data_IF_668083524995
#
_entry.id   IF_668083524995
#
_cell.length_a   1.000
_cell.length_b   1.000
_cell.length_c   1.000
_cell.angle_alpha   90.00
_cell.angle_beta   90.00
_cell.angle_gamma   90.00
#
_symmetry.space_group_name_H-M   'P 1'
#
loop_
_entity.id
_entity.type
_entity.pdbx_description
1 polymer ?
#
# COMPACT_ATOMS: atom_id res chain seq x y z
N UNK A 1 21.53 45.97 -32.64
CA UNK A 1 19.94 46.00 -34.04
C UNK A 1 20.01 44.04 -33.76
N UNK A 2 18.99 44.58 -33.31
CA UNK A 2 17.71 43.48 -34.13
C UNK A 2 18.27 42.02 -33.83
N UNK A 3 17.70 41.31 -32.82
CA UNK A 3 16.47 39.92 -32.86
C UNK A 3 16.67 39.11 -34.60
N UNK A 4 16.95 37.63 -34.59
CA UNK A 4 15.61 36.76 -34.20
C UNK A 4 16.39 35.14 -34.62
N UNK A 5 15.95 34.23 -33.55
CA UNK A 5 15.24 33.00 -33.62
C UNK A 5 16.33 32.21 -34.38
N UNK A 6 16.67 30.97 -34.27
CA UNK A 6 15.93 29.95 -33.12
C UNK A 6 15.01 28.81 -34.37
N UNK A 7 15.42 27.68 -34.68
CA UNK A 7 15.69 26.65 -34.12
C UNK A 7 15.56 25.55 -35.41
N UNK A 8 16.37 24.61 -35.34
CA UNK A 8 16.46 22.81 -35.67
C UNK A 8 15.61 22.11 -35.07
N UNK A 9 14.56 21.19 -35.19
CA UNK A 9 14.70 19.78 -35.32
C UNK A 9 13.35 18.82 -35.84
N UNK A 10 13.09 17.93 -36.58
CA UNK A 10 12.39 17.39 -37.23
C UNK A 10 10.92 16.42 -36.55
N UNK A 11 10.01 16.43 -36.99
CA UNK A 11 8.67 15.69 -36.33
C UNK A 11 9.18 14.28 -36.56
N UNK A 12 8.53 13.70 -35.49
CA UNK A 12 8.07 12.42 -35.01
C UNK A 12 6.80 12.17 -35.62
N UNK A 13 6.53 11.48 -35.95
CA UNK A 13 4.82 10.90 -36.37
C UNK A 13 4.70 9.97 -35.91
N UNK A 14 3.39 9.93 -35.08
CA UNK A 14 2.81 9.11 -34.02
C UNK A 14 1.66 8.16 -35.01
N UNK A 15 1.46 6.69 -34.81
CA UNK A 15 0.37 6.37 -35.63
C UNK A 15 -0.86 5.93 -35.31
N UNK A 16 -1.56 6.62 -36.22
CA UNK A 16 -3.14 6.82 -36.06
C UNK A 16 -3.70 5.66 -36.08
N UNK A 17 -4.42 5.60 -34.90
CA UNK A 17 -5.85 4.53 -34.31
C UNK A 17 -7.05 4.42 -35.60
N UNK A 18 -6.58 3.40 -36.07
CA UNK A 18 -7.63 3.10 -37.61
C UNK A 18 -8.93 2.17 -37.52
N UNK A 19 -9.81 2.85 -36.75
CA UNK A 19 -11.60 2.13 -37.05
C UNK A 19 -12.09 1.98 -38.06
N UNK A 20 -12.15 0.12 -37.80
CA UNK A 20 -12.77 -0.17 -39.08
C UNK A 20 -14.09 -1.42 -38.07
N UNK A 21 -15.03 -1.26 -38.56
CA UNK A 21 -16.41 -2.15 -38.15
C UNK A 21 -16.40 -3.26 -38.79
N UNK A 22 -17.52 -4.43 -38.47
CA UNK A 22 -17.53 -5.46 -39.34
C UNK A 22 -16.94 -6.80 -38.79
N UNK A 23 -16.86 -8.01 -38.23
CA UNK A 23 -18.55 -8.77 -38.52
C UNK A 23 -18.15 -10.30 -37.78
N UNK A 24 -19.00 -11.11 -37.36
CA UNK A 24 -18.98 -12.47 -36.90
C UNK A 24 -18.15 -12.83 -36.44
N UNK A 25 -18.34 -14.12 -35.62
CA UNK A 25 -19.41 -15.41 -35.34
C UNK A 25 -18.80 -16.20 -34.06
N UNK A 26 -20.16 -16.72 -33.07
CA UNK A 26 -19.92 -17.88 -32.06
C UNK A 26 -19.37 -18.09 -31.02
N UNK A 27 -20.36 -18.25 -30.24
CA UNK A 27 -21.13 -19.09 -30.14
C UNK A 27 -21.72 -18.98 -27.97
N UNK A 28 -22.77 -19.91 -27.69
CA UNK A 28 -23.78 -18.83 -27.37
C UNK A 28 -23.81 -19.05 -25.49
N UNK A 29 -24.79 -18.09 -25.12
CA UNK A 29 -24.75 -17.97 -23.83
C UNK A 29 -26.19 -17.84 -23.57
N UNK A 30 -26.79 -19.30 -22.44
CA UNK A 30 -28.08 -19.59 -22.10
C UNK A 30 -29.21 -18.42 -21.91
N UNK A 31 -30.18 -17.88 -23.29
CA UNK A 31 -31.14 -17.18 -22.97
C UNK A 31 -32.76 -18.58 -22.85
N UNK A 32 -33.24 -18.30 -22.09
CA UNK A 32 -34.78 -18.58 -21.52
C UNK A 32 -35.63 -17.90 -22.03
N UNK A 33 -36.64 -18.73 -23.26
CA UNK A 33 -37.35 -17.73 -23.87
C UNK A 33 -38.68 -18.60 -23.43
N UNK A 34 -39.26 -18.43 -22.61
CA UNK A 34 -40.47 -19.10 -22.26
C UNK A 34 -41.84 -17.95 -22.77
N UNK A 35 -42.25 -19.15 -24.21
CA UNK A 35 -43.46 -18.44 -25.02
C UNK A 35 -44.81 -18.97 -24.55
N UNK A 36 -45.68 -17.58 -24.62
CA UNK A 36 -46.72 -17.71 -23.61
C UNK A 36 -47.52 -18.49 -25.09
N UNK A 37 -48.39 -19.52 -24.45
CA UNK A 37 -49.02 -20.53 -25.34
C UNK A 37 -50.63 -19.89 -25.07
N UNK A 38 -51.18 -19.28 -25.70
CA UNK A 38 -52.52 -19.24 -25.11
C UNK A 38 -53.17 -20.45 -26.11
N UNK A 39 -54.04 -21.28 -24.96
CA UNK A 39 -55.64 -22.28 -25.73
C UNK A 39 -56.33 -22.29 -24.77
N UNK A 40 -57.18 -21.88 -25.29
CA UNK A 40 -58.51 -22.00 -24.47
C UNK A 40 -58.74 -23.44 -25.20
N UNK A 41 -59.84 -23.96 -24.94
CA UNK A 41 -61.33 -25.01 -25.63
C UNK A 41 -61.21 -26.40 -24.64
N UNK A 42 -62.37 -26.45 -24.31
CA UNK A 42 -63.44 -26.93 -24.02
C UNK A 42 -63.67 -27.18 -22.22
N UNK A 43 -65.05 -26.99 -22.82
CA UNK A 43 -66.42 -27.08 -22.09
C UNK A 43 -66.44 -28.65 -21.76
N UNK A 44 -66.11 -29.19 -21.12
CA UNK A 44 -66.80 -30.59 -20.71
C UNK A 44 -67.64 -30.68 -19.05
N UNK A 45 -68.51 -30.63 -19.21
CA UNK A 45 -69.53 -30.51 -18.07
C UNK A 45 -69.48 -32.04 -17.85
N UNK A 46 -68.71 -32.45 -16.52
CA UNK A 46 -68.34 -34.06 -15.80
C UNK A 46 -69.07 -33.28 -14.17
N UNK A 47 -70.44 -34.14 -13.92
CA UNK A 47 -70.56 -34.10 -12.65
C UNK A 47 -70.36 -34.80 -12.18
N UNK A 48 -69.91 -34.73 -10.63
CA UNK A 48 -69.30 -35.76 -9.85
C UNK A 48 -70.68 -36.00 -8.78
N UNK A 49 -71.01 -37.14 -9.20
CA UNK A 49 -72.40 -38.08 -8.63
C UNK A 49 -72.03 -38.14 -7.24
N UNK A 50 -72.84 -37.80 -6.40
CA UNK A 50 -73.22 -37.80 -4.82
C UNK A 50 -72.85 -39.33 -4.65
N UNK A 51 -72.19 -39.98 -3.71
CA UNK A 51 -72.62 -41.34 -3.18
C UNK A 51 -73.80 -41.28 -2.13
N UNK A 52 -75.03 -41.61 -2.14
CA UNK A 52 -75.60 -41.57 -1.17
C UNK A 52 -75.65 -43.23 -0.31
N UNK A 53 -75.88 -43.27 0.83
CA UNK A 53 -75.49 -44.44 1.54
C UNK A 53 -74.30 -44.65 2.89
N UNK A 54 -74.74 -44.38 3.80
CA UNK A 54 -75.65 -44.62 5.14
C UNK A 54 -75.69 -43.95 6.19
N UNK A 55 -77.03 -43.48 6.92
CA UNK A 55 -77.09 -42.64 8.11
C UNK A 55 -77.07 -43.92 9.29
N UNK A 56 -75.64 -43.63 9.97
CA UNK A 56 -75.69 -44.14 11.43
C UNK A 56 -76.38 -43.34 12.47
N UNK A 57 -76.83 -43.85 12.99
CA UNK A 57 -77.33 -43.12 14.32
C UNK A 57 -76.82 -41.96 15.25
N UNK A 58 -77.52 -41.44 15.65
CA UNK A 58 -77.16 -39.90 16.76
C UNK A 58 -76.60 -40.90 18.72
N UNK A 59 -75.82 -40.60 18.75
CA UNK A 59 -75.00 -40.64 20.04
C UNK A 59 -73.39 -39.79 19.92
N UNK A 60 -73.61 -38.84 21.03
CA UNK A 60 -72.46 -38.47 21.99
C UNK A 60 -71.97 -37.33 20.74
N UNK A 61 -72.12 -36.29 21.17
CA UNK A 61 -71.22 -35.24 21.32
C UNK A 61 -69.98 -35.38 22.29
N UNK A 62 -69.26 -35.67 22.25
CA UNK A 62 -68.20 -35.55 23.06
C UNK A 62 -67.72 -34.73 22.69
N UNK A 63 -66.88 -33.59 23.30
CA UNK A 63 -65.84 -32.57 22.90
C UNK A 63 -64.61 -33.12 22.68
N UNK A 64 -64.38 -32.84 21.41
CA UNK A 64 -62.77 -33.36 20.87
C UNK A 64 -61.89 -31.97 21.68
N UNK A 65 -61.97 -32.46 23.16
CA UNK A 65 -60.38 -32.00 23.37
C UNK A 65 -59.40 -31.53 22.06
N UNK A 66 -59.22 -30.58 21.61
CA UNK A 66 -57.67 -30.49 20.77
C UNK A 66 -56.40 -30.91 21.85
N UNK A 67 -56.25 -31.97 21.93
CA UNK A 67 -54.68 -32.25 22.00
C UNK A 67 -53.40 -31.66 21.58
N UNK A 68 -53.34 -30.34 21.71
CA UNK A 68 -51.77 -29.79 20.96
C UNK A 68 -51.28 -30.86 21.80
N UNK A 69 -50.28 -31.41 20.49
CA UNK A 69 -48.70 -31.86 21.44
C UNK A 69 -47.78 -31.19 21.40
N UNK A 70 -48.14 -29.61 21.87
CA UNK A 70 -46.95 -28.57 22.35
C UNK A 70 -46.42 -28.46 23.41
N UNK A 71 -45.17 -28.69 24.07
CA UNK A 71 -44.75 -28.93 25.19
C UNK A 71 -45.88 -27.35 26.13
N UNK A 72 -46.59 -27.95 27.58
CA UNK A 72 -47.28 -27.29 27.96
C UNK A 72 -47.00 -26.22 28.95
N UNK A 73 -46.49 -25.50 28.87
CA UNK A 73 -45.71 -24.14 29.40
C UNK A 73 -47.06 -23.81 30.71
N UNK A 74 -46.14 -23.76 32.27
CA UNK A 74 -46.66 -23.65 32.78
C UNK A 74 -48.19 -22.42 32.89
N UNK A 75 -49.00 -22.74 33.23
CA UNK A 75 -50.41 -21.91 32.94
C UNK A 75 -50.52 -20.78 33.66
N UNK A 76 -49.42 -20.21 34.63
CA UNK A 76 -49.37 -19.28 35.62
C UNK A 76 -48.70 -18.31 34.67
N UNK A 77 -47.12 -18.50 33.56
CA UNK A 77 -46.63 -17.89 32.41
C UNK A 77 -46.88 -17.16 31.53
N UNK A 78 -48.01 -18.12 31.13
CA UNK A 78 -48.98 -17.79 30.30
C UNK A 78 -49.78 -16.42 30.64
N UNK A 79 -50.54 -16.75 31.98
CA UNK A 79 -51.52 -15.72 32.22
C UNK A 79 -51.09 -15.01 32.51
N UNK A 80 -49.38 -14.79 32.92
CA UNK A 80 -48.63 -13.15 33.21
C UNK A 80 -48.32 -12.76 32.40
N UNK A 81 -48.35 -13.81 30.98
CA UNK A 81 -47.86 -12.83 29.47
C UNK A 81 -48.78 -12.01 28.83
N UNK A 82 -50.17 -12.81 29.05
CA UNK A 82 -51.28 -11.70 28.86
C UNK A 82 -51.66 -10.66 29.64
N UNK A 83 -51.54 -10.51 31.29
CA UNK A 83 -51.55 -9.73 31.84
C UNK A 83 -50.71 -8.49 31.46
N UNK A 84 -49.36 -8.94 31.13
CA UNK A 84 -47.81 -7.67 30.44
C UNK A 84 -48.81 -7.46 29.06
N UNK A 85 -49.03 -7.88 28.47
CA UNK A 85 -49.52 -6.93 27.28
C UNK A 85 -50.68 -6.32 26.97
N UNK A 86 -51.88 -6.62 28.33
CA UNK A 86 -52.66 -5.42 28.04
C UNK A 86 -51.96 -4.24 28.86
N UNK A 87 -52.84 -3.31 28.05
CA UNK A 87 -51.96 -1.37 28.47
C UNK A 87 -52.21 -1.23 29.21
N UNK A 88 -51.45 -0.65 30.31
CA UNK A 88 -51.08 -0.32 31.81
C UNK A 88 -50.15 -0.67 32.21
N UNK A 89 -49.56 0.82 33.23
CA UNK A 89 -48.82 0.40 34.24
C UNK A 89 -48.75 -0.61 35.60
N UNK A 90 -49.97 -0.55 35.77
CA UNK A 90 -50.60 -1.14 37.30
C UNK A 90 -51.17 -2.24 37.14
N UNK A 91 -50.82 -3.23 37.70
CA UNK A 91 -51.46 -4.65 37.84
C UNK A 91 -53.53 -4.29 38.18
N UNK A 92 -53.54 -3.30 38.87
CA UNK A 92 -54.79 -3.30 39.29
C UNK A 92 -55.79 -2.29 38.01
N UNK A 93 -54.85 -1.68 37.13
CA UNK A 93 -55.24 -1.17 36.26
C UNK A 93 -55.65 -2.49 34.71
N UNK A 94 -54.31 -3.68 35.01
CA UNK A 94 -54.78 -4.77 33.95
C UNK A 94 -55.64 -5.77 34.54
N UNK A 95 -56.03 -6.20 35.37
CA UNK A 95 -57.13 -6.58 36.43
C UNK A 95 -58.50 -5.72 35.82
N UNK A 96 -58.77 -4.51 36.11
CA UNK A 96 -59.82 -4.03 36.20
C UNK A 96 -60.10 -3.80 34.48
N UNK A 97 -59.77 -3.92 33.65
CA UNK A 97 -59.42 -3.63 32.00
C UNK A 97 -60.15 -4.86 31.57
N UNK A 98 -59.18 -6.47 32.19
CA UNK A 98 -59.58 -7.61 31.60
C UNK A 98 -61.32 -7.44 32.65
N UNK A 99 -61.29 -7.66 33.74
CA UNK A 99 -62.67 -8.05 34.61
C UNK A 99 -63.90 -6.75 34.03
N UNK A 100 -63.45 -5.94 33.41
CA UNK A 100 -64.28 -4.95 33.04
C UNK A 100 -64.70 -5.10 31.69
N UNK A 101 -64.05 -5.73 30.81
CA UNK A 101 -64.54 -6.16 29.36
C UNK A 101 -64.88 -7.31 29.44
N UNK A 102 -64.93 -8.57 30.34
CA UNK A 102 -65.08 -9.61 30.38
C UNK A 102 -66.83 -9.29 31.29
N UNK A 103 -67.19 -8.17 32.16
CA UNK A 103 -68.39 -8.02 32.63
C UNK A 103 -69.03 -7.36 31.30
N UNK A 104 -68.64 -6.69 30.96
CA UNK A 104 -69.50 -6.04 29.61
C UNK A 104 -69.95 -6.77 28.86
N UNK A 105 -69.08 -7.39 27.97
CA UNK A 105 -69.26 -8.55 27.17
C UNK A 105 -70.28 -9.61 27.98
N UNK A 106 -70.86 -9.84 28.86
CA UNK A 106 -71.36 -10.86 29.42
C UNK A 106 -72.37 -10.06 29.38
N UNK A 107 -72.64 -8.74 30.29
CA UNK A 107 -73.65 -7.85 29.88
C UNK A 107 -74.05 -7.32 28.86
N UNK A 108 -73.53 -7.73 27.69
CA UNK A 108 -73.62 -7.34 26.52
C UNK A 108 -74.73 -8.31 25.65
N UNK A 109 -74.01 -9.60 26.36
CA UNK A 109 -74.64 -11.04 25.50
C UNK A 109 -76.40 -11.14 26.41
N UNK A 110 -75.98 -11.17 27.98
CA UNK A 110 -77.37 -11.57 28.71
C UNK A 110 -78.46 -10.45 28.64
N UNK A 111 -78.41 -9.39 27.60
CA UNK A 111 -79.25 -8.42 27.75
C UNK A 111 -79.72 -8.17 26.30
N UNK A 112 -78.95 -9.19 25.62
CA UNK A 112 -79.22 -9.37 24.30
C UNK A 112 -79.16 -8.29 23.35
N UNK A 113 -77.82 -6.91 23.68
CA UNK A 113 -77.50 -5.87 23.62
C UNK A 113 -76.74 -6.60 21.87
N UNK A 114 -75.91 -6.96 22.06
CA UNK A 114 -75.81 -8.23 20.61
C UNK A 114 -76.23 -8.99 20.40
N UNK A 115 -76.93 -8.55 19.05
CA UNK A 115 -77.86 -9.99 18.39
C UNK A 115 -76.63 -10.57 17.15
N UNK A 116 -76.99 -12.03 17.68
CA UNK A 116 -76.02 -12.71 16.52
C UNK A 116 -76.88 -12.67 15.52
N UNK A 117 -77.10 -12.26 14.35
CA UNK A 117 -77.29 -12.25 12.80
C UNK A 117 -76.16 -13.00 12.15
N UNK A 118 -76.69 -12.79 11.04
CA UNK A 118 -75.84 -12.97 9.71
C UNK A 118 -74.42 -12.03 9.59
N UNK A 119 -75.00 -11.09 9.80
CA UNK A 119 -73.66 -10.69 9.55
C UNK A 119 -72.39 -10.72 11.16
N UNK A 120 -72.38 -11.66 11.72
CA UNK A 120 -71.70 -11.70 12.96
C UNK A 120 -70.39 -13.16 12.07
N UNK A 121 -71.42 -13.68 11.23
CA UNK A 121 -70.35 -14.84 10.52
C UNK A 121 -69.26 -14.07 9.43
N UNK A 122 -70.05 -12.62 8.66
CA UNK A 122 -68.48 -11.81 8.39
C UNK A 122 -67.98 -10.93 8.73
N UNK A 123 -68.33 -11.04 10.02
CA UNK A 123 -67.45 -10.07 11.13
C UNK A 123 -66.59 -10.96 11.96
N UNK A 124 -66.86 -12.02 11.80
CA UNK A 124 -65.77 -13.31 12.11
C UNK A 124 -64.88 -13.59 11.13
N UNK A 125 -65.08 -13.96 9.52
CA UNK A 125 -64.39 -14.46 8.77
C UNK A 125 -63.31 -12.95 8.18
N UNK A 126 -64.18 -11.79 8.78
CA UNK A 126 -62.80 -10.45 8.26
C UNK A 126 -62.16 -10.40 9.30
N UNK A 127 -62.23 -11.18 10.73
CA UNK A 127 -61.45 -10.74 11.82
C UNK A 127 -60.79 -11.32 11.80
N UNK A 128 -60.93 -12.94 11.21
CA UNK A 128 -59.53 -13.63 10.38
C UNK A 128 -58.78 -13.35 9.93
N UNK A 129 -59.06 -12.89 8.59
CA UNK A 129 -58.39 -12.45 7.55
C UNK A 129 -57.62 -11.09 8.19
N UNK A 130 -57.99 -10.04 8.97
CA UNK A 130 -56.72 -8.91 9.75
C UNK A 130 -55.80 -9.77 10.61
N UNK A 131 -56.60 -10.69 11.37
CA UNK A 131 -55.59 -11.23 12.13
C UNK A 131 -54.43 -11.83 11.41
N UNK A 132 -54.88 -12.71 10.22
CA UNK A 132 -54.15 -13.67 9.36
C UNK A 132 -52.87 -12.42 9.03
N UNK A 133 -53.79 -11.61 8.06
CA UNK A 133 -52.68 -10.21 7.71
C UNK A 133 -51.78 -9.98 8.84
N UNK A 134 -52.42 -9.14 10.06
CA UNK A 134 -51.58 -8.43 11.25
C UNK A 134 -50.39 -9.72 11.64
N UNK A 135 -50.60 -11.10 11.51
CA UNK A 135 -49.40 -11.96 11.85
C UNK A 135 -48.51 -12.48 10.52
N UNK A 136 -48.83 -12.38 9.47
CA UNK A 136 -48.21 -13.10 8.11
C UNK A 136 -47.26 -11.51 7.74
N UNK A 137 -48.17 -10.56 7.07
CA UNK A 137 -47.95 -9.03 6.50
C UNK A 137 -46.95 -8.10 7.80
N UNK A 138 -47.13 -8.48 8.97
CA UNK A 138 -46.40 -7.40 9.73
C UNK A 138 -45.01 -7.34 9.81
N UNK A 139 -44.31 -9.06 10.02
CA UNK A 139 -42.90 -9.31 9.35
C UNK A 139 -42.58 -8.82 8.30
N UNK A 140 -43.23 -9.46 7.43
CA UNK A 140 -43.05 -9.16 5.88
C UNK A 140 -42.59 -7.27 5.85
N UNK A 141 -43.87 -6.74 6.43
CA UNK A 141 -43.55 -5.49 5.90
C UNK A 141 -42.49 -4.55 6.20
N UNK A 142 -42.61 -5.32 7.92
CA UNK A 142 -41.28 -4.76 8.58
C UNK A 142 -39.66 -4.92 8.19
N UNK A 143 -39.47 -6.25 7.24
CA UNK A 143 -38.52 -6.46 7.06
C UNK A 143 -38.25 -6.15 5.61
N UNK A 144 -39.07 -5.52 4.82
CA UNK A 144 -39.07 -4.64 3.38
C UNK A 144 -38.64 -2.88 3.78
N UNK A 145 -39.44 -2.93 4.79
CA UNK A 145 -39.19 -1.61 5.69
C UNK A 145 -37.80 -1.32 6.27
N UNK A 146 -37.40 -2.36 6.87
CA UNK A 146 -35.56 -2.36 7.30
C UNK A 146 -34.87 -2.46 6.26
N UNK A 147 -35.07 -2.86 4.88
CA UNK A 147 -34.23 -3.12 3.71
C UNK A 147 -34.33 -1.77 3.14
N UNK A 148 -35.29 -1.04 3.21
CA UNK A 148 -35.22 0.16 2.78
C UNK A 148 -34.85 1.18 3.01
N UNK A 149 -34.95 1.40 4.91
CA UNK A 149 -34.00 1.99 5.43
C UNK A 149 -32.43 1.85 5.51
N UNK A 150 -32.00 0.56 5.42
CA UNK A 150 -30.82 0.16 4.95
C UNK A 150 -30.26 0.90 4.05
N UNK A 151 -31.07 0.37 2.49
CA UNK A 151 -30.37 0.71 1.51
C UNK A 151 -30.23 2.36 1.77
N UNK A 152 -31.49 3.55 2.29
CA UNK A 152 -30.73 4.61 2.04
C UNK A 152 -29.58 4.84 3.50
N UNK A 153 -29.22 4.40 4.18
CA UNK A 153 -28.21 4.62 5.43
C UNK A 153 -26.83 4.50 4.80
N UNK A 154 -26.77 3.24 3.75
CA UNK A 154 -26.08 2.59 3.38
C UNK A 154 -25.46 3.46 2.02
N UNK A 155 -26.23 3.92 1.18
CA UNK A 155 -26.16 5.16 -0.28
C UNK A 155 -25.55 6.36 0.97
N UNK A 156 -25.53 6.83 2.14
CA UNK A 156 -25.58 7.84 2.59
C UNK A 156 -24.45 8.08 3.09
N UNK A 157 -24.21 6.55 3.59
CA UNK A 157 -22.86 6.46 4.28
C UNK A 157 -21.68 6.45 3.35
N UNK A 158 -22.05 5.28 2.65
CA UNK A 158 -21.21 5.29 0.97
C UNK A 158 -20.71 6.90 0.44
N UNK A 159 -21.82 7.73 -0.13
CA UNK A 159 -21.44 9.27 -0.58
C UNK A 159 -20.64 9.77 0.35
N UNK A 160 -21.13 9.92 1.75
CA UNK A 160 -20.10 10.54 2.68
C UNK A 160 -18.77 9.80 2.75
N UNK A 161 -18.60 9.02 2.54
CA UNK A 161 -16.93 7.95 2.73
C UNK A 161 -16.07 8.58 0.75
N UNK A 162 -16.96 8.25 -0.10
CA UNK A 162 -16.72 8.88 -1.67
C UNK A 162 -16.52 10.16 -1.51
N UNK A 163 -17.20 11.33 -0.86
CA UNK A 163 -16.82 12.84 -1.20
C UNK A 163 -15.74 12.77 0.22
N UNK A 164 -15.23 12.26 1.33
CA UNK A 164 -13.98 12.43 1.76
C UNK A 164 -12.85 11.73 0.89
N UNK A 165 -13.43 11.05 0.83
CA UNK A 165 -12.16 10.15 0.01
C UNK A 165 -11.87 11.03 -1.98
N UNK A 166 -12.62 11.28 -2.13
CA UNK A 166 -12.65 12.28 -3.56
C UNK A 166 -12.04 13.86 -3.09
N UNK A 167 -11.91 14.02 -1.83
CA UNK A 167 -11.52 15.43 -1.21
C UNK A 167 -9.75 15.01 -1.02
N UNK A 168 -9.63 14.22 -0.09
CA UNK A 168 -8.59 13.81 -0.62
C UNK A 168 -7.81 13.14 -1.29
N UNK A 169 -8.33 12.77 -2.08
CA UNK A 169 -7.54 13.10 -3.34
C UNK A 169 -7.51 13.99 -4.17
N UNK A 170 -8.01 15.21 -4.40
CA UNK A 170 -7.96 16.23 -4.55
C UNK A 170 -6.18 17.41 -3.91
N UNK A 171 -6.40 16.65 -2.44
CA UNK A 171 -5.26 17.22 -1.51
C UNK A 171 -4.34 17.03 -1.98
N UNK A 172 -4.33 15.69 -1.88
CA UNK A 172 -3.05 15.15 -2.41
C UNK A 172 -2.38 15.91 -3.84
N UNK A 173 -3.32 15.89 -4.74
CA UNK A 173 -2.66 16.23 -6.16
C UNK A 173 -2.49 17.43 -5.89
N UNK A 174 -2.98 18.30 -5.45
CA UNK A 174 -2.66 20.03 -5.12
C UNK A 174 -1.55 20.04 -4.27
N UNK A 175 -1.25 18.98 -3.44
CA UNK A 175 0.36 19.08 -2.58
C UNK A 175 1.42 18.73 -3.37
N UNK A 176 0.89 17.68 -4.31
CA UNK A 176 1.90 17.25 -5.55
C UNK A 176 2.84 18.13 -6.14
N UNK A 177 1.51 19.10 -6.62
CA UNK A 177 1.88 20.81 -7.35
C UNK A 177 2.38 21.38 -6.64
N UNK A 178 2.55 21.58 -5.36
CA UNK A 178 3.13 22.67 -3.99
C UNK A 178 4.87 22.00 -4.43
N UNK A 179 4.96 20.92 -4.38
CA UNK A 179 6.55 20.41 -4.36
C UNK A 179 7.53 20.92 -5.31
N UNK A 180 6.60 20.88 -6.78
CA UNK A 180 7.00 21.34 -8.09
C UNK A 180 7.94 22.63 -8.32
N UNK A 181 7.58 23.78 -7.46
CA UNK A 181 7.77 24.42 -7.39
C UNK A 181 8.90 24.77 -6.93
N UNK A 182 9.56 23.93 -5.80
CA UNK A 182 10.53 24.31 -4.79
C UNK A 182 11.51 23.08 -5.44
N UNK A 183 10.86 22.24 -6.24
CA UNK A 183 12.08 21.09 -6.90
C UNK A 183 12.70 21.99 -8.10
N UNK A 184 12.04 23.03 -9.16
CA UNK A 184 12.47 23.49 -9.62
C UNK A 184 13.18 24.48 -9.17
N UNK A 185 13.34 25.08 -8.10
CA UNK A 185 14.52 25.88 -7.77
C UNK A 185 15.35 25.28 -7.15
N UNK A 186 14.93 24.29 -6.88
CA UNK A 186 16.32 23.15 -6.72
C UNK A 186 17.40 22.75 -8.16
N UNK A 187 16.37 22.36 -8.81
CA UNK A 187 17.44 22.45 -10.19
C UNK A 187 17.67 23.36 -10.84
N UNK A 188 17.68 24.33 -10.67
CA UNK A 188 18.25 25.77 -11.00
C UNK A 188 19.26 26.47 -9.88
N UNK A 189 19.13 25.78 -8.68
CA UNK A 189 20.30 25.36 -7.52
C UNK A 189 21.07 24.90 -7.91
N UNK A 190 20.96 23.83 -8.43
CA UNK A 190 21.79 22.24 -8.94
C UNK A 190 22.60 22.73 -10.02
N UNK A 191 22.12 23.78 -10.77
CA UNK A 191 22.44 24.36 -12.22
C UNK A 191 23.82 25.40 -11.73
N UNK A 192 23.43 25.94 -10.66
CA UNK A 192 24.27 26.82 -10.58
C UNK A 192 25.30 26.97 -9.75
N UNK A 193 24.99 25.29 -8.91
CA UNK A 193 26.30 24.90 -8.37
C UNK A 193 27.05 24.00 -8.74
N UNK A 194 26.61 23.41 -10.07
CA UNK A 194 27.47 22.42 -11.01
C UNK A 194 28.44 23.76 -11.91
N UNK A 195 28.02 24.53 -12.53
CA UNK A 195 28.79 25.51 -12.87
C UNK A 195 29.75 26.25 -12.23
N UNK A 196 29.35 26.67 -11.10
CA UNK A 196 30.54 27.16 -10.14
C UNK A 196 31.80 26.26 -9.74
N UNK A 197 31.14 24.73 -9.13
CA UNK A 197 32.17 23.57 -9.24
C UNK A 197 33.22 22.99 -9.93
N UNK A 198 32.56 23.45 -11.14
CA UNK A 198 33.26 23.22 -12.36
C UNK A 198 34.00 24.39 -12.42
N UNK A 199 34.07 25.86 -12.60
CA UNK A 199 34.68 26.65 -12.67
C UNK A 199 36.40 26.51 -12.21
N UNK A 200 35.58 25.98 -10.37
CA UNK A 200 36.54 26.43 -9.14
C UNK A 200 37.97 25.14 -9.76
N UNK A 201 36.82 23.44 -10.60
CA UNK A 201 38.05 22.69 -10.56
C UNK A 201 39.01 22.85 -11.95
N UNK A 202 38.33 23.71 -12.78
CA UNK A 202 39.39 24.12 -13.69
C UNK A 202 40.27 25.16 -13.03
N UNK A 203 40.33 25.94 -12.28
CA UNK A 203 40.95 27.36 -11.81
C UNK A 203 42.34 26.08 -11.01
N UNK A 204 41.79 25.10 -10.36
CA UNK A 204 42.51 24.46 -9.78
C UNK A 204 43.42 23.48 -10.77
N UNK A 205 43.16 22.96 -11.51
CA UNK A 205 44.18 22.12 -12.48
C UNK A 205 44.57 22.75 -13.44
N UNK A 206 44.54 24.36 -13.67
CA UNK A 206 44.99 25.01 -14.31
C UNK A 206 46.33 25.56 -12.99
N UNK A 207 46.19 25.53 -12.29
CA UNK A 207 47.12 26.16 -11.25
C UNK A 207 48.00 24.50 -10.80
N UNK A 208 47.43 23.60 -10.45
CA UNK A 208 48.05 22.10 -10.64
C UNK A 208 49.00 22.37 -11.58
N UNK A 209 48.57 22.34 -13.33
CA UNK A 209 49.21 21.79 -14.42
C UNK A 209 50.21 22.97 -14.33
N UNK A 210 50.34 24.05 -14.05
CA UNK A 210 51.08 25.40 -14.28
C UNK A 210 52.57 24.60 -13.11
N UNK A 211 52.09 24.54 -11.77
CA UNK A 211 53.01 23.81 -10.82
C UNK A 211 53.69 22.65 -11.32
N UNK A 212 53.05 21.91 -11.64
CA UNK A 212 54.08 20.81 -12.84
C UNK A 212 54.55 20.98 -13.76
N UNK A 213 54.40 21.85 -14.31
CA UNK A 213 55.64 22.55 -15.10
C UNK A 213 56.34 23.08 -14.77
N UNK A 214 56.03 23.59 -13.84
CA UNK A 214 57.50 24.80 -13.09
C UNK A 214 58.35 23.37 -12.55
N UNK A 215 57.99 22.40 -11.94
CA UNK A 215 58.58 21.52 -11.23
C UNK A 215 59.19 21.07 -12.29
N UNK A 216 58.36 20.13 -13.41
CA UNK A 216 59.13 19.64 -14.40
C UNK A 216 60.58 20.36 -14.85
N UNK A 217 60.46 21.51 -15.17
CA UNK A 217 61.39 22.42 -14.92
C UNK A 217 62.75 22.36 -14.89
N UNK A 218 61.83 22.68 -13.34
CA UNK A 218 63.36 22.45 -12.16
C UNK A 218 63.63 20.98 -11.78
N UNK A 219 63.03 20.40 -11.90
CA UNK A 219 63.56 18.91 -11.82
C UNK A 219 64.76 18.57 -13.03
N UNK A 220 64.63 19.00 -14.29
CA UNK A 220 65.13 18.86 -15.45
C UNK A 220 66.58 19.59 -15.24
N UNK A 221 66.46 20.85 -14.67
CA UNK A 221 67.79 21.37 -14.49
C UNK A 221 68.77 21.13 -13.06
N UNK A 222 68.04 20.70 -11.94
CA UNK A 222 68.62 19.67 -11.36
C UNK A 222 69.18 18.60 -11.50
N UNK A 223 68.41 17.54 -12.54
CA UNK A 223 69.23 16.39 -13.61
C UNK A 223 70.64 17.02 -14.21
N UNK A 224 70.38 18.03 -14.66
CA UNK A 224 71.41 18.57 -15.46
C UNK A 224 72.77 18.89 -14.74
N UNK A 225 72.20 19.63 -13.52
CA UNK A 225 73.22 19.69 -12.96
C UNK A 225 74.06 18.63 -12.45
N UNK A 226 73.17 17.59 -11.88
CA UNK A 226 73.91 16.15 -11.04
C UNK A 226 74.69 15.70 -11.91
N UNK A 227 74.56 15.74 -13.47
CA UNK A 227 75.10 14.80 -14.54
C UNK A 227 76.11 15.90 -14.74
N UNK A 228 76.07 17.10 -14.72
CA UNK A 228 77.38 17.79 -15.01
C UNK A 228 78.78 17.88 -13.71
N UNK A 229 77.95 17.72 -12.49
CA UNK A 229 78.67 17.19 -11.37
C UNK A 229 79.64 15.56 -11.34
N UNK A 230 78.75 14.84 -11.74
CA UNK A 230 78.99 13.44 -12.07
C UNK A 230 80.22 13.26 -13.24
N UNK A 231 80.08 14.06 -14.41
CA UNK A 231 81.03 14.16 -15.46
C UNK A 231 82.52 14.89 -14.85
N UNK A 232 81.95 15.89 -14.29
CA UNK A 232 83.31 16.95 -13.58
C UNK A 232 84.14 15.92 -12.67
N UNK A 233 83.71 15.24 -11.82
CA UNK A 233 84.38 14.29 -10.83
C UNK A 233 84.75 12.94 -11.44
N UNK A 234 83.99 12.65 -12.80
CA UNK A 234 84.91 11.46 -13.57
C UNK A 234 85.89 11.81 -14.10
N UNK A 235 86.28 12.96 -15.15
CA UNK A 235 87.24 13.93 -15.51
C UNK A 235 88.43 14.23 -14.64
N UNK A 236 88.03 14.67 -13.67
CA UNK A 236 89.03 15.04 -12.20
C UNK A 236 89.52 13.54 -12.02
N UNK A 237 88.70 12.34 -11.47
CA UNK A 237 89.29 11.32 -11.54
C UNK A 237 89.97 10.78 -12.33
N UNK A 238 89.03 10.13 -13.58
CA UNK A 238 90.20 10.08 -15.17
C UNK A 238 91.40 10.70 -14.83
N UNK A 239 91.39 12.15 -14.79
CA UNK A 239 93.08 13.36 -15.08
C UNK A 239 93.87 12.75 -13.80
N UNK A 240 93.66 12.58 -12.57
CA UNK A 240 94.33 12.25 -11.27
C UNK A 240 94.83 10.51 -11.48
N UNK A 241 94.17 9.56 -12.25
CA UNK A 241 94.37 8.30 -12.08
C UNK A 241 95.50 8.45 -13.62
N UNK A 242 94.96 9.20 -14.28
CA UNK A 242 96.15 8.80 -15.48
C UNK A 242 97.87 10.17 -15.39
N UNK A 243 97.46 10.83 -14.08
CA UNK A 243 98.58 11.47 -13.76
C UNK A 243 99.69 10.77 -13.04
N UNK A 244 99.13 9.72 -11.80
CA UNK A 244 99.52 8.66 -10.89
C UNK A 244 100.20 7.68 -11.90
N UNK A 245 99.48 7.11 -12.93
CA UNK A 245 99.87 6.15 -13.78
C UNK A 245 101.18 6.66 -14.47
N UNK A 246 101.18 7.66 -15.25
CA UNK A 246 102.43 8.47 -15.85
C UNK A 246 103.64 8.56 -14.19
N UNK A 247 103.22 8.93 -13.46
CA UNK A 247 104.45 9.06 -12.32
C UNK A 247 104.65 7.93 -11.86
N UNK A 248 103.70 6.59 -11.95
CA UNK A 248 104.11 5.21 -11.79
C UNK A 248 105.38 4.58 -12.91
N UNK A 249 105.10 4.80 -14.29
CA UNK A 249 106.05 4.57 -15.06
C UNK A 249 107.47 4.76 -15.07
N UNK A 250 107.39 6.19 -14.24
CA UNK A 250 109.15 6.78 -14.13
C UNK A 250 109.92 6.05 -12.72
N UNK A 251 111.14 5.69 -13.56
CA UNK A 251 111.66 4.77 -12.66
C UNK A 251 112.27 5.23 -11.28
N UNK A 252 112.16 6.66 -11.41
CA UNK A 252 112.75 7.49 -10.10
C UNK A 252 111.21 7.25 -9.09
N UNK A 253 110.12 7.54 -9.27
CA UNK A 253 109.40 7.15 -8.54
C UNK A 253 108.84 5.82 -8.19
N UNK A 254 108.97 5.18 -8.76
CA UNK A 254 109.55 3.58 -8.51
C UNK A 254 110.17 3.40 -7.43
N UNK A 255 111.56 3.78 -7.34
CA UNK A 255 112.87 3.63 -6.99
C UNK A 255 112.36 4.65 -5.17
N UNK A 256 111.89 5.48 -5.82
CA UNK A 256 111.32 5.87 -4.48
C UNK A 256 110.33 5.38 -3.66
N UNK A 257 109.33 4.99 -4.11
CA UNK A 257 107.98 3.93 -3.16
C UNK A 257 108.52 3.05 -2.77
N UNK A 258 109.75 2.45 -3.55
CA UNK A 258 110.19 0.93 -3.34
C UNK A 258 111.08 1.65 -2.04
N UNK A 259 112.08 2.55 -2.02
CA UNK A 259 112.56 3.28 -0.41
C UNK A 259 112.02 3.62 0.54
N UNK A 260 110.63 4.14 -0.10
CA UNK A 260 109.94 4.36 1.44
C UNK A 260 108.81 3.25 1.93
N UNK A 261 108.98 2.43 1.13
CA UNK A 261 107.79 1.16 1.45
C UNK A 261 108.78 0.37 1.94
N UNK A 262 110.28 0.05 2.05
CA UNK A 262 111.53 -0.60 2.72
C UNK A 262 111.67 0.38 3.75
N UNK A 263 111.66 1.43 4.09
CA UNK A 263 111.75 2.38 4.96
C UNK A 263 110.62 2.17 6.16
N UNK A 264 109.26 1.90 5.72
CA UNK A 264 107.61 1.65 6.26
C UNK A 264 108.17 0.81 7.40
N UNK A 265 108.20 -0.88 6.43
CA UNK A 265 108.76 -2.04 6.74
C UNK A 265 109.74 -1.99 7.54
N UNK A 266 110.90 -1.16 7.45
CA UNK A 266 112.01 -1.13 8.45
C UNK A 266 111.60 -0.39 9.59
N UNK A 267 110.35 0.13 9.54
CA UNK A 267 110.38 1.47 10.57
C UNK A 267 108.92 0.31 11.60
N UNK A 268 107.99 -0.68 10.56
CA UNK A 268 107.36 -1.38 11.34
C UNK A 268 108.27 -2.42 11.76
N UNK A 269 109.39 -2.97 11.57
CA UNK A 269 110.08 -4.07 12.11
C UNK A 269 111.22 -3.19 13.51
N UNK A 270 111.32 -2.43 13.03
CA UNK A 270 112.06 -1.63 14.16
C UNK A 270 111.42 -1.09 15.51
N UNK A 271 109.92 -0.72 15.62
CA UNK A 271 109.51 -0.65 16.63
C UNK A 271 109.79 -2.14 17.48
N UNK A 272 110.12 -2.07 18.65
CA UNK A 272 110.69 -3.38 19.43
C UNK A 272 109.53 -3.87 20.62
N UNK A 273 109.08 -4.82 20.25
CA UNK A 273 108.70 -5.10 21.28
C UNK A 273 108.83 -4.64 22.87
N UNK A 274 108.22 -3.85 23.87
CA UNK A 274 108.11 -3.32 24.96
C UNK A 274 107.68 -1.74 25.34
N UNK A 275 106.71 -2.03 26.14
CA UNK A 275 106.75 -0.75 26.89
C UNK A 275 105.25 -0.05 26.83
N UNK A 276 104.23 -0.83 27.82
CA UNK A 276 103.69 -0.15 28.29
C UNK A 276 103.05 0.89 28.73
N UNK A 277 102.47 2.12 28.89
CA UNK A 277 102.10 3.10 29.23
C UNK A 277 100.17 3.33 29.07
N UNK A 278 99.46 3.12 30.23
CA UNK A 278 98.23 3.27 31.14
C UNK A 278 97.84 4.89 31.42
N UNK A 279 97.04 5.10 30.35
CA UNK A 279 96.13 6.03 30.89
C UNK A 279 96.79 7.56 31.40
N UNK A 280 96.03 8.59 32.34
CA UNK A 280 94.63 8.98 31.16
C UNK A 280 94.81 10.40 31.06
N UNK A 281 93.62 10.81 30.07
CA UNK A 281 92.84 12.12 30.40
C UNK A 281 91.36 11.66 29.47
#
# INVERSE_FOLDING_TARGET
LVFYRSNRHPDFKSPQFRSSITSCQGLPITTMASRLVKSAIGATRLRPTLPTRNVAAIANLSATRSASNVPTEDPKQKAQSILDSLPGNSLVSKTAVLSAAAGLSIAAISNELYVMNEETVAAFCLLSVFTAVAKYGGPAYKEWAEGQVQKHKDILNAARADHTNAVKQRMDSVKELSSVVELTKQLFAVSKETAQLEAQAYELEQRTALAAEAKQVLDSWVRYEGQVKQRQQRELAESVIGKITKELENPKVLQQILQQSVADVERKLQFPSGGMRVNPN
#
